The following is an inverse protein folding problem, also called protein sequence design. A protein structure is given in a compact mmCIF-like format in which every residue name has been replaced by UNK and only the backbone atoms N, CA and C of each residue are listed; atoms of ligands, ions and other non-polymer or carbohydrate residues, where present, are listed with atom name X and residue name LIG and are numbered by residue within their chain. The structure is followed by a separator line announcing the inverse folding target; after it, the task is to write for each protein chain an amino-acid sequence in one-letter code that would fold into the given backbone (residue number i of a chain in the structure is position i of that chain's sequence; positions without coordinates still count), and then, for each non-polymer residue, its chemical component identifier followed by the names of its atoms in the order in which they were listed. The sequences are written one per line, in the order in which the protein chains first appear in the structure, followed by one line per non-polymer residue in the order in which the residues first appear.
data_IF_255977104355
#
_entry.id   IF_255977104355
#
_cell.length_a   1.000
_cell.length_b   1.000
_cell.length_c   1.000
_cell.angle_alpha   90.00
_cell.angle_beta   90.00
_cell.angle_gamma   90.00
#
_symmetry.space_group_name_H-M   'P 1'
#
loop_
_entity.id
_entity.type
_entity.pdbx_description
1 polymer ?
#
# COMPACT_ATOMS: atom_id res chain seq x y z
N UNK A 1 -4.16 -0.33 11.09
CA UNK A 1 -4.53 0.96 10.92
C UNK A 1 -3.99 1.61 12.34
N UNK A 2 -4.57 1.44 13.19
CA UNK A 2 -4.55 1.99 14.98
C UNK A 2 -2.74 1.81 14.90
N UNK A 3 -2.23 1.06 14.92
CA UNK A 3 -0.72 0.50 15.23
C UNK A 3 -0.06 1.74 14.43
N UNK A 4 -0.09 1.68 12.89
CA UNK A 4 0.67 2.55 12.16
C UNK A 4 0.44 4.07 12.57
N UNK A 5 -0.86 4.81 13.07
CA UNK A 5 -0.84 5.85 13.62
C UNK A 5 0.10 6.03 14.16
N UNK A 6 -0.23 4.68 15.25
CA UNK A 6 0.99 5.02 16.99
C UNK A 6 2.29 5.79 16.24
N UNK A 7 2.44 4.60 15.85
CA UNK A 7 4.10 4.74 14.62
C UNK A 7 4.36 5.49 14.29
N UNK A 8 4.07 6.74 13.58
CA UNK A 8 3.83 8.05 13.51
C UNK A 8 3.77 9.05 13.98
N UNK A 9 2.88 9.02 14.88
CA UNK A 9 3.30 9.62 16.27
C UNK A 9 4.50 9.95 16.64
N UNK A 10 4.77 8.83 17.08
CA UNK A 10 6.14 8.37 17.88
C UNK A 10 7.40 9.28 17.10
N UNK A 11 7.41 8.70 15.42
CA UNK A 11 8.40 9.44 14.66
C UNK A 11 8.71 10.47 14.63
N UNK A 12 7.13 11.36 14.58
CA UNK A 12 7.13 12.40 14.29
C UNK A 12 7.90 13.33 15.68
N UNK A 13 7.69 12.72 16.79
CA UNK A 13 8.00 13.38 18.11
C UNK A 13 9.26 13.23 17.93
N UNK A 14 9.70 12.32 17.46
CA UNK A 14 11.22 11.95 17.42
C UNK A 14 12.73 13.05 16.47
N UNK A 15 11.52 14.00 15.60
CA UNK A 15 12.40 14.24 14.73
C UNK A 15 12.32 15.71 15.33
N UNK A 16 13.67 16.33 14.97
CA UNK A 16 13.59 18.14 15.30
C UNK A 16 12.79 18.54 14.19
N UNK A 17 12.49 19.71 14.57
CA UNK A 17 11.61 20.77 13.82
C UNK A 17 12.22 21.00 11.82
N UNK A 18 11.69 20.49 10.98
CA UNK A 18 11.95 20.27 10.14
C UNK A 18 12.65 19.31 9.58
N UNK A 19 12.51 18.30 10.46
CA UNK A 19 13.46 17.02 9.93
C UNK A 19 12.34 16.30 9.34
N UNK A 20 13.16 15.90 8.14
CA UNK A 20 12.21 14.89 7.14
C UNK A 20 12.21 13.20 7.59
N UNK A 21 11.01 13.49 7.45
CA UNK A 21 10.57 11.25 7.37
C UNK A 21 10.24 10.80 6.10
N UNK A 22 11.07 9.86 6.34
CA UNK A 22 10.63 8.81 4.82
C UNK A 22 10.66 7.34 4.99
N UNK A 23 9.75 7.14 4.50
CA UNK A 23 9.21 5.66 4.71
C UNK A 23 8.68 4.60 3.27
N UNK A 24 8.54 3.29 3.91
CA UNK A 24 8.33 2.61 2.49
C UNK A 24 7.58 1.74 3.32
N UNK A 25 6.51 1.67 2.35
CA UNK A 25 5.51 0.39 2.81
C UNK A 25 5.08 -0.40 1.47
N UNK A 26 4.60 -1.77 2.28
CA UNK A 26 3.48 -2.67 1.09
C UNK A 26 2.41 -2.30 1.82
N UNK A 27 1.39 -1.46 0.61
CA UNK A 27 0.51 -1.39 0.51
C UNK A 27 -0.45 -1.85 0.03
N UNK A 28 -1.99 -1.05 -0.43
CA UNK A 28 -2.70 -0.99 -1.05
C UNK A 28 -3.37 -2.24 -1.59
N UNK A 29 -3.51 -3.14 -3.09
CA UNK A 29 -4.00 -4.02 -3.84
C UNK A 29 -2.95 -5.34 -3.80
N UNK A 30 -1.59 -4.95 -2.85
CA UNK A 30 -0.84 -5.99 -2.71
C UNK A 30 -1.31 -7.57 -2.29
N UNK A 31 -0.80 -8.38 -3.34
CA UNK A 31 -1.13 -9.78 -3.28
C UNK A 31 -2.26 -10.24 -3.36
N UNK A 32 -3.41 -9.12 -3.79
CA UNK A 32 -4.87 -9.17 -3.98
C UNK A 32 -5.23 -10.35 -4.72
N UNK A 33 -4.82 -11.30 -5.44
CA UNK A 33 -5.07 -12.17 -6.63
C UNK A 33 -4.77 -13.80 -5.94
N UNK A 34 -3.78 -13.57 -4.75
CA UNK A 34 -3.84 -14.67 -3.41
C UNK A 34 -4.74 -14.51 -2.44
N UNK A 35 -5.03 -13.13 -2.60
CA UNK A 35 -6.19 -13.05 -1.27
C UNK A 35 -7.70 -13.77 -1.90
N UNK A 36 -7.75 -13.65 -3.10
CA UNK A 36 -9.05 -13.52 -3.62
C UNK A 36 -9.11 -15.17 -4.35
N UNK A 37 -8.11 -15.97 -4.38
CA UNK A 37 -8.04 -17.06 -4.87
C UNK A 37 -8.26 -18.06 -3.12
N UNK A 38 -7.67 -17.95 -2.58
CA UNK A 38 -7.82 -18.42 -1.19
C UNK A 38 -8.80 -18.08 -1.07
N UNK A 39 -9.36 -16.95 -0.48
CA UNK A 39 -10.93 -17.02 -0.09
C UNK A 39 -12.10 -17.92 -0.91
N UNK A 40 -11.84 -17.69 -1.94
CA UNK A 40 -12.89 -18.43 -3.08
C UNK A 40 -12.74 -19.98 -2.09
N UNK A 41 -11.62 -20.75 -2.47
CA UNK A 41 -11.47 -21.85 -2.18
C UNK A 41 -11.65 -22.66 -1.05
N UNK A 42 -11.50 -21.38 0.10
CA UNK A 42 -12.01 -21.84 1.51
C UNK A 42 -13.42 -21.52 1.50
N UNK A 43 -14.34 -20.98 1.09
CA UNK A 43 -15.23 -20.53 0.82
C UNK A 43 -16.02 -21.83 0.02
N UNK A 44 -15.57 -22.34 -1.22
CA UNK A 44 -16.34 -23.54 -1.77
C UNK A 44 -15.50 -25.08 -0.81
N UNK A 45 -14.85 -24.84 0.12
CA UNK A 45 -14.49 -26.22 0.56
C UNK A 45 -15.06 -26.32 1.92
N UNK A 46 -15.62 -25.05 2.59
CA UNK A 46 -15.53 -24.73 4.47
C UNK A 46 -16.61 -23.95 4.97
N UNK A 47 -17.25 -23.41 3.51
CA UNK A 47 -18.40 -22.99 3.26
C UNK A 47 -18.10 -21.45 4.36
N UNK A 48 -16.70 -21.17 4.28
CA UNK A 48 -16.39 -19.96 4.61
C UNK A 48 -15.18 -19.38 4.87
N UNK A 49 -14.78 -18.46 4.68
CA UNK A 49 -13.76 -17.46 4.69
C UNK A 49 -12.92 -17.38 5.97
N UNK A 50 -11.33 -17.57 5.96
CA UNK A 50 -10.77 -16.81 6.70
C UNK A 50 -9.00 -15.73 6.90
N UNK A 51 -9.17 -14.17 7.17
CA UNK A 51 -7.84 -13.67 6.77
C UNK A 51 -6.71 -14.80 6.59
N UNK A 52 -6.45 -14.89 5.21
CA UNK A 52 -5.05 -15.97 5.14
C UNK A 52 -4.09 -14.82 4.71
N UNK A 53 -4.47 -13.36 4.32
CA UNK A 53 -3.63 -12.32 3.76
C UNK A 53 -4.04 -11.18 4.29
N UNK A 54 -2.88 -10.46 4.95
CA UNK A 54 -3.19 -9.64 5.53
C UNK A 54 -3.85 -8.31 4.78
N UNK A 55 -4.86 -7.57 5.42
CA UNK A 55 -5.44 -6.53 5.16
C UNK A 55 -3.95 -5.09 4.85
N UNK A 56 -3.70 -4.59 3.55
CA UNK A 56 -2.88 -3.43 3.87
C UNK A 56 -3.57 -2.12 4.03
N UNK A 57 -2.80 -1.19 4.10
CA UNK A 57 -3.48 0.42 3.72
C UNK A 57 -3.62 0.54 3.17
N UNK A 58 -4.43 1.80 2.26
CA UNK A 58 -4.56 2.49 1.58
C UNK A 58 -4.15 3.65 1.62
N UNK A 59 -3.61 3.97 0.50
CA UNK A 59 -2.73 5.46 -0.17
C UNK A 59 -3.58 6.72 0.80
N UNK A 60 -4.86 6.80 0.52
CA UNK A 60 -6.21 7.98 1.21
C UNK A 60 -5.67 7.72 2.64
N UNK A 61 -5.71 6.62 3.47
CA UNK A 61 -5.67 6.09 4.98
C UNK A 61 -4.58 6.79 5.03
N UNK A 62 -3.10 6.16 4.66
CA UNK A 62 -1.96 6.88 5.14
C UNK A 62 -2.01 8.15 4.88
N UNK A 63 -2.06 8.59 4.10
CA UNK A 63 -1.82 10.04 3.85
C UNK A 63 -2.82 10.62 5.40
N UNK A 64 -3.88 10.71 5.26
CA UNK A 64 -4.75 11.07 6.35
C UNK A 64 -4.32 10.83 8.14
N UNK A 65 -3.50 9.31 8.23
CA UNK A 65 -2.73 9.08 9.56
C UNK A 65 -1.11 9.85 9.68
N UNK A 66 -0.83 10.42 8.19
CA UNK A 66 0.09 11.35 8.21
C UNK A 66 -0.42 12.73 9.09
N UNK A 67 -0.97 13.41 8.79
CA UNK A 67 -1.71 14.87 8.68
C UNK A 67 -2.19 14.50 10.66
N UNK A 68 -2.85 13.56 11.01
CA UNK A 68 -3.09 13.19 12.07
C UNK A 68 -2.48 12.82 13.09
N UNK A 69 -1.34 12.28 12.59
CA UNK A 69 0.35 12.56 13.34
C UNK A 69 0.76 13.86 13.42
N UNK A 70 0.56 14.63 12.63
CA UNK A 70 0.87 16.41 12.72
C UNK A 70 2.15 16.34 12.11
N UNK A 71 1.97 15.42 10.86
CA UNK A 71 3.49 15.86 10.01
C UNK A 71 2.89 17.51 8.90
N UNK A 72 3.63 18.08 8.73
CA UNK A 72 3.79 18.94 7.91
C UNK A 72 4.24 18.30 6.18
N UNK A 73 3.16 19.02 5.09
CA UNK A 73 4.12 18.37 3.82
C UNK A 73 4.05 17.00 3.33
N UNK A 74 2.86 16.24 3.62
CA UNK A 74 2.73 14.83 3.31
C UNK A 74 2.34 14.37 2.43
N UNK A 75 3.35 14.05 1.84
CA UNK A 75 3.48 12.98 0.39
C UNK A 75 3.60 12.14 0.26
N UNK A 76 2.62 11.25 -0.05
CA UNK A 76 2.06 9.66 -0.33
C UNK A 76 2.18 9.35 -1.78
N UNK A 77 3.07 8.34 -2.59
CA UNK A 77 2.92 7.98 -3.35
C UNK A 77 2.59 6.58 -3.94
N UNK A 78 2.20 5.69 -4.56
CA UNK A 78 2.00 4.06 -5.13
C UNK A 78 2.83 3.67 -6.39
N UNK A 79 3.82 3.11 -6.32
CA UNK A 79 4.57 2.07 -6.95
C UNK A 79 3.79 0.73 -7.51
N UNK A 80 3.49 0.40 -8.12
CA UNK A 80 2.83 -0.87 -8.70
C UNK A 80 4.07 -1.64 -9.43
N UNK A 81 4.11 -2.72 -8.48
CA UNK A 81 4.58 -4.10 -9.60
C UNK A 81 4.35 -5.35 -9.44
N UNK A 82 3.83 -5.75 -10.74
CA UNK A 82 3.38 -7.01 -11.31
C UNK A 82 4.64 -8.05 -11.70
N UNK A 83 5.06 -8.75 -10.43
CA UNK A 83 5.85 -10.11 -10.29
C UNK A 83 4.70 -11.27 -10.89
N UNK A 84 5.79 -12.27 -12.07
CA UNK A 84 5.68 -13.16 -12.30
C UNK A 84 6.24 -14.63 -11.86
N UNK A 85 5.42 -15.56 -12.00
CA UNK A 85 5.34 -16.77 -11.11
C UNK A 85 5.11 -18.04 -12.27
N UNK A 86 5.77 -18.87 -12.03
CA UNK A 86 5.29 -20.36 -12.52
C UNK A 86 3.94 -21.01 -12.29
N UNK A 87 3.90 -20.53 -10.51
CA UNK A 87 2.86 -20.97 -9.98
C UNK A 87 2.32 -19.87 -8.44
N UNK A 88 1.18 -20.46 -8.13
CA UNK A 88 0.93 -19.86 -7.18
C UNK A 88 2.16 -20.40 -5.73
N UNK A 89 2.10 -21.61 -5.89
CA UNK A 89 3.39 -22.15 -4.74
C UNK A 89 4.87 -21.64 -5.34
N UNK A 90 5.20 -20.93 -6.07
CA UNK A 90 6.20 -20.07 -6.00
C UNK A 90 6.69 -18.92 -5.23
N UNK A 91 5.33 -17.97 -5.48
CA UNK A 91 4.71 -17.25 -4.55
C UNK A 91 5.13 -17.39 -3.78
N UNK A 92 4.11 -18.26 -3.26
CA UNK A 92 3.89 -18.38 -1.70
C UNK A 92 5.76 -18.73 -0.85
N UNK A 93 6.37 -19.76 -1.51
CA UNK A 93 7.74 -19.58 -1.43
C UNK A 93 8.61 -19.04 -1.18
N UNK A 94 8.26 -17.49 -1.81
CA UNK A 94 8.97 -16.32 -1.69
C UNK A 94 9.04 -15.74 -0.71
N UNK A 95 7.53 -15.33 -0.54
CA UNK A 95 6.72 -14.70 0.63
C UNK A 95 7.94 -15.42 1.77
N UNK A 96 7.40 -16.89 2.24
CA UNK A 96 7.71 -17.41 3.21
C UNK A 96 9.35 -17.33 3.08
N UNK A 97 10.24 -17.21 2.70
CA UNK A 97 11.66 -17.09 2.96
C UNK A 97 11.95 -14.96 2.82
N UNK A 98 11.06 -14.53 2.61
CA UNK A 98 11.10 -13.09 2.74
C UNK A 98 10.28 -12.80 4.66
N UNK A 99 10.22 -14.34 5.05
CA UNK A 99 9.44 -14.26 6.48
C UNK A 99 7.98 -13.14 6.70
N UNK A 100 7.13 -12.88 5.20
CA UNK A 100 6.02 -13.15 4.92
C UNK A 100 4.78 -13.68 5.11
N UNK A 101 5.32 -14.02 6.81
CA UNK A 101 3.91 -15.20 7.17
C UNK A 101 2.69 -14.21 7.99
N UNK A 102 1.56 -15.11 7.93
CA UNK A 102 -0.05 -14.60 8.40
C UNK A 102 0.29 -14.44 9.91
N UNK A 103 0.24 -12.70 10.36
CA UNK A 103 0.75 -12.63 11.57
C UNK A 103 -0.96 -12.19 12.39
N UNK A 104 -1.77 -12.38 11.58
CA UNK A 104 -3.11 -11.46 11.86
C UNK A 104 -3.50 -12.23 13.21
N UNK A 105 -3.98 -11.69 13.92
CA UNK A 105 -4.56 -11.75 15.76
C UNK A 105 -5.63 -12.82 15.23
N UNK A 106 -6.76 -12.97 14.37
CA UNK A 106 -8.00 -13.08 13.58
C UNK A 106 -7.91 -14.19 12.88
N UNK A 107 -6.54 -14.40 12.68
CA UNK A 107 -6.18 -15.82 11.71
C UNK A 107 -6.76 -17.34 12.15
N UNK A 108 -7.20 -17.57 10.98
CA UNK A 108 -8.10 -19.22 11.59
C UNK A 108 -6.32 -20.01 11.98
N UNK A 109 -6.68 -20.93 13.21
CA UNK A 109 -5.16 -21.64 13.75
C UNK A 109 -5.33 -22.72 13.26
N UNK A 110 -6.19 -23.24 11.97
CA UNK A 110 -6.02 -24.69 11.54
C UNK A 110 -5.65 -24.60 10.17
N UNK A 111 -4.52 -25.12 9.97
CA UNK A 111 -3.60 -25.25 9.18
C UNK A 111 -4.72 -25.40 7.60
N UNK A 112 -3.88 -24.55 6.25
CA UNK A 112 -4.33 -24.95 5.11
C UNK A 112 -4.35 -26.41 4.90
N UNK A 113 -5.11 -26.77 4.38
CA UNK A 113 -5.00 -27.95 4.30
C UNK A 113 -4.66 -28.56 2.42
N UNK A 114 -4.27 -29.65 2.39
CA UNK A 114 -3.48 -29.75 0.56
C UNK A 114 -4.77 -29.59 -0.36
N UNK A 115 -6.27 -29.86 -0.01
CA UNK A 115 -7.02 -29.67 -0.74
C UNK A 115 -7.69 -28.29 -1.23
N UNK A 116 -7.45 -27.33 -0.01
CA UNK A 116 -7.99 -26.15 -0.06
C UNK A 116 -6.53 -25.24 -0.61
N UNK A 117 -5.31 -25.56 -0.64
CA UNK A 117 -4.10 -25.23 -1.33
C UNK A 117 -3.84 -25.15 -2.58
N UNK A 118 -4.35 -26.68 -3.29
CA UNK A 118 -4.93 -27.27 -4.50
C UNK A 118 -5.61 -26.73 -5.37
N UNK A 119 -6.94 -26.13 -4.57
CA UNK A 119 -7.92 -25.44 -5.20
C UNK A 119 -7.86 -24.03 -5.38
N UNK A 120 -7.29 -23.26 -4.43
CA UNK A 120 -6.32 -21.77 -4.33
C UNK A 120 -5.80 -21.62 -5.97
N UNK A 121 -4.79 -22.61 -5.66
CA UNK A 121 -4.05 -22.76 -7.01
C UNK A 121 -4.75 -22.77 -8.33
N UNK A 122 -5.50 -23.71 -8.67
CA UNK A 122 -6.23 -23.88 -9.69
C UNK A 122 -7.46 -22.62 -10.11
N UNK A 123 -7.85 -22.00 -9.04
CA UNK A 123 -8.85 -20.49 -8.76
C UNK A 123 -7.69 -19.53 -9.58
N UNK A 124 -6.21 -19.67 -9.11
CA UNK A 124 -5.62 -18.50 -9.59
C UNK A 124 -4.87 -18.60 -10.54
N UNK A 125 -4.56 -19.81 -11.52
CA UNK A 125 -4.13 -20.05 -12.30
C UNK A 125 -5.30 -19.69 -13.52
N UNK A 126 -6.39 -20.12 -12.81
CA UNK A 126 -7.88 -19.59 -13.95
C UNK A 126 -8.02 -18.19 -14.39
N UNK A 127 -7.71 -17.26 -13.11
CA UNK A 127 -7.78 -16.04 -13.35
C UNK A 127 -6.84 -15.30 -13.64
N UNK A 128 -5.64 -15.44 -12.76
CA UNK A 128 -5.00 -14.10 -13.07
C UNK A 128 -3.21 -15.11 -13.78
N UNK A 129 -3.54 -15.76 -14.72
CA UNK A 129 -2.43 -16.58 -15.37
C UNK A 129 -2.72 -15.46 -16.74
N UNK A 130 -1.30 -15.09 -17.56
CA UNK A 130 -1.42 -14.63 -18.37
C UNK A 130 -1.27 -15.69 -19.71
N UNK A 131 -1.11 -15.52 -20.93
CA UNK A 131 -1.48 -15.96 -22.01
C UNK A 131 -0.26 -17.40 -22.04
N UNK A 132 1.10 -16.95 -21.30
CA UNK A 132 2.23 -17.83 -21.52
C UNK A 132 2.41 -18.73 -20.39
N UNK A 133 1.00 -18.73 -19.75
CA UNK A 133 0.51 -19.45 -18.48
C UNK A 133 1.09 -19.39 -17.14
N UNK A 134 2.07 -18.17 -16.46
CA UNK A 134 2.38 -17.67 -15.64
C UNK A 134 1.30 -17.00 -14.97
N UNK A 135 1.59 -16.66 -13.47
CA UNK A 135 0.33 -16.02 -12.63
C UNK A 135 0.95 -15.11 -11.98
N UNK A 136 0.38 -13.77 -12.32
CA UNK A 136 0.71 -12.36 -11.68
C UNK A 136 0.39 -12.48 -10.56
N UNK A 137 1.59 -11.73 -9.63
CA UNK A 137 1.31 -11.24 -8.23
C UNK A 137 1.65 -9.79 -8.22
N UNK A 138 0.66 -8.99 -7.09
CA UNK A 138 0.34 -7.52 -7.47
C UNK A 138 1.17 -7.30 -6.20
N UNK A 139 2.25 -6.12 -6.20
CA UNK A 139 2.88 -5.36 -5.17
C UNK A 139 2.29 -4.03 -4.93
N UNK A 140 2.05 -3.43 -4.26
CA UNK A 140 2.09 -1.99 -4.37
C UNK A 140 3.19 -1.43 -3.36
N UNK A 141 3.77 -0.70 -3.45
CA UNK A 141 4.97 0.07 -2.68
C UNK A 141 4.66 1.35 -2.48
N UNK A 142 4.40 1.70 -1.26
CA UNK A 142 4.04 3.50 -1.03
C UNK A 142 4.96 3.97 -0.55
N UNK A 143 5.57 5.27 -1.37
CA UNK A 143 6.43 5.99 -0.53
C UNK A 143 5.89 6.95 0.32
N UNK A 144 6.95 6.92 1.27
CA UNK A 144 5.82 8.02 2.23
C UNK A 144 7.14 9.30 2.42
N UNK A 145 6.69 10.61 2.14
CA UNK A 145 7.94 11.41 3.16
C UNK A 145 6.83 12.96 3.46
N UNK A 146 7.28 13.13 4.50
CA UNK A 146 6.94 13.95 5.37
C UNK A 146 7.80 15.24 5.95
N UNK A 147 7.58 16.43 6.43
CA UNK A 147 8.17 16.70 7.44
C UNK A 147 7.63 17.25 8.87
N UNK A 148 8.26 17.11 9.94
CA UNK A 148 7.93 17.85 11.44
C UNK A 148 7.93 19.00 11.33
N UNK A 149 6.84 19.74 11.68
CA UNK A 149 6.30 20.85 11.36
C UNK A 149 7.85 22.42 11.68
N UNK A 150 7.47 23.54 11.61
CA UNK A 150 8.93 24.17 11.75
C UNK A 150 8.40 25.90 11.51
N UNK A 151 8.91 26.64 11.65
CA UNK A 151 8.16 28.09 11.19
C UNK A 151 8.53 28.16 9.59
N UNK A 152 9.77 28.21 9.53
CA UNK A 152 10.85 28.35 8.30
C UNK A 152 9.62 27.59 6.96
N UNK A 153 8.74 26.75 7.72
CA UNK A 153 8.26 25.80 6.10
C UNK A 153 6.79 26.77 5.55
N UNK A 154 6.97 26.32 4.20
CA UNK A 154 6.52 27.90 3.45
C UNK A 154 4.76 27.35 3.96
N UNK A 155 4.20 28.48 4.54
CA UNK A 155 2.61 28.53 4.58
C UNK A 155 1.74 28.76 3.91
N UNK A 156 0.25 27.82 3.29
CA UNK A 156 -0.45 28.46 2.22
C UNK A 156 -1.15 30.06 2.74
N UNK A 157 -1.04 30.63 1.38
CA UNK A 157 -1.64 31.94 1.31
C UNK A 157 -3.16 31.97 1.66
N UNK A 158 -3.60 33.17 2.42
CA UNK A 158 -4.82 33.33 2.32
C UNK A 158 -5.40 33.35 1.40
N UNK A 159 -6.48 32.78 1.43
CA UNK A 159 -7.53 32.76 0.39
C UNK A 159 -7.90 34.18 -0.65
N UNK A 160 -7.87 35.04 -1.76
CA UNK A 160 -7.88 36.39 -2.29
C UNK A 160 -6.23 37.06 -2.20
N UNK A 161 -5.06 36.37 -1.40
CA UNK A 161 -4.04 37.05 -1.46
C UNK A 161 -3.10 36.89 -2.68
N UNK A 162 -3.63 36.24 -3.78
CA UNK A 162 -2.77 36.43 -5.42
C UNK A 162 -2.56 37.95 -6.06
N UNK A 163 -1.39 38.14 -5.91
CA UNK A 163 -0.99 39.21 -6.38
C UNK A 163 -1.33 39.04 -7.69
N UNK A 164 -1.49 38.17 -8.57
CA UNK A 164 -0.65 38.45 -9.72
C UNK A 164 -2.08 37.94 -10.65
N UNK A 165 -2.55 38.38 -12.20
CA UNK A 165 -3.59 37.44 -12.09
C UNK A 165 -2.84 35.97 -13.22
N UNK A 166 -3.98 34.60 -13.30
CA UNK A 166 -3.12 33.97 -14.34
C UNK A 166 -3.23 34.05 -15.40
N UNK A 167 -4.26 34.95 -15.81
CA UNK A 167 -4.28 35.29 -17.46
C UNK A 167 -2.51 35.60 -17.83
N UNK A 168 -2.55 37.11 -16.75
CA UNK A 168 -1.13 38.08 -17.27
C UNK A 168 0.23 37.16 -17.17
N UNK A 169 0.25 36.34 -16.04
CA UNK A 169 1.30 35.43 -16.07
C UNK A 169 1.33 34.08 -17.33
N UNK A 170 0.33 33.74 -17.63
CA UNK A 170 0.23 32.43 -18.96
C UNK A 170 0.48 33.30 -20.61
N UNK A 171 0.12 35.01 -20.29
CA UNK A 171 0.55 35.53 -21.50
C UNK A 171 1.82 36.10 -21.42
N UNK A 172 2.43 36.23 -20.58
CA UNK A 172 3.82 36.45 -20.48
C UNK A 172 4.92 35.33 -20.76
N UNK A 173 4.33 34.33 -20.81
CA UNK A 173 4.92 32.62 -20.56
C UNK A 173 5.20 32.35 -22.14
N UNK A 174 4.14 33.18 -22.82
CA UNK A 174 4.04 32.43 -24.43
C UNK A 174 4.26 33.86 -24.66
N UNK A 175 4.76 34.84 -24.45
CA UNK A 175 5.83 35.81 -25.53
C UNK A 175 7.57 35.62 -25.33
N UNK A 176 7.84 34.60 -24.35
CA UNK A 176 9.23 33.69 -24.23
C UNK A 176 9.43 33.25 -24.65
N UNK A 177 8.43 32.19 -25.63
CA UNK A 177 8.47 30.98 -26.48
C UNK A 177 8.69 31.53 -27.93
#
# INVERSE_FOLDING_TARGET
IGALGAGFVIDRRALAGDGLFLALLVGGETLTELRIALAAAEAEIRGGTAPRVAPFADIRDIGALLQRAGFALPVVDTDRVTVRYDTMFHLVRDLRAMGASNILAERDPRPLTRAIAGRAAAIYAERFSDGDGRVRATFDFLSLSAWAPHESQPKPLKPGSATARLEDAVTAARRER
#
